data_IF_023981803526
#
_entry.id   IF_023981803526
#
_cell.length_a   1.000
_cell.length_b   1.000
_cell.length_c   1.000
_cell.angle_alpha   90.00
_cell.angle_beta   90.00
_cell.angle_gamma   90.00
#
_symmetry.space_group_name_H-M   'P 1'
#
loop_
_entity.id
_entity.type
_entity.pdbx_description
1 polymer ?
#
# COMPACT_ATOMS: atom_id res chain seq x y z
N UNK A 1 45.44 15.40 23.89
CA UNK A 1 44.52 15.30 22.28
C UNK A 1 43.60 14.67 22.50
N UNK A 2 42.56 15.20 22.43
CA UNK A 2 41.34 14.38 22.79
C UNK A 2 40.47 14.32 21.54
N UNK A 3 40.72 12.76 21.14
CA UNK A 3 39.82 12.71 19.84
C UNK A 3 37.73 12.76 19.96
N UNK A 4 37.58 13.52 19.59
CA UNK A 4 35.47 13.55 19.98
C UNK A 4 35.14 12.70 18.72
N UNK A 5 34.34 11.62 19.21
CA UNK A 5 34.22 10.99 18.02
C UNK A 5 32.30 10.91 18.16
N UNK A 6 31.96 11.89 16.61
CA UNK A 6 30.80 11.93 16.80
C UNK A 6 30.31 10.62 16.80
N UNK A 7 29.16 10.53 17.18
CA UNK A 7 27.83 9.72 17.17
C UNK A 7 27.25 9.27 16.20
N UNK A 8 27.59 8.15 15.46
CA UNK A 8 26.54 7.67 14.03
C UNK A 8 25.17 8.37 14.32
N UNK A 9 24.42 8.94 13.71
CA UNK A 9 23.19 8.98 13.24
C UNK A 9 22.46 8.02 12.35
N UNK A 10 21.44 7.80 12.70
CA UNK A 10 20.80 6.60 12.10
C UNK A 10 20.33 6.83 10.93
N UNK A 11 20.76 5.78 9.31
CA UNK A 11 20.16 5.85 8.42
C UNK A 11 18.75 6.23 8.69
N UNK A 12 17.85 7.40 8.75
CA UNK A 12 16.52 7.59 8.04
C UNK A 12 16.29 7.22 6.83
N UNK A 13 15.74 5.83 6.90
CA UNK A 13 15.51 5.50 5.31
C UNK A 13 13.95 5.65 5.49
N UNK A 14 13.54 6.69 5.31
CA UNK A 14 12.56 7.25 4.17
C UNK A 14 12.53 6.89 3.09
N UNK A 15 11.30 6.34 2.36
CA UNK A 15 11.93 5.74 1.14
C UNK A 15 11.29 7.54 -0.09
N UNK A 16 12.05 7.75 -0.21
CA UNK A 16 11.70 9.02 -0.99
C UNK A 16 11.74 8.73 -2.28
N UNK A 17 10.78 8.77 -2.79
CA UNK A 17 10.01 8.76 -4.30
C UNK A 17 10.12 10.01 -4.30
N UNK A 18 10.66 9.26 -5.75
CA UNK A 18 11.08 11.02 -6.78
C UNK A 18 9.74 10.99 -7.30
N UNK A 19 8.98 12.45 -7.13
CA UNK A 19 8.30 13.50 -7.94
C UNK A 19 7.65 12.85 -9.23
N UNK A 20 8.56 12.72 -10.03
CA UNK A 20 8.54 11.94 -11.44
C UNK A 20 8.14 10.45 -10.95
N UNK A 21 8.67 10.12 -10.26
CA UNK A 21 8.17 8.37 -10.47
C UNK A 21 6.66 8.06 -9.71
N UNK A 22 6.13 8.81 -8.57
CA UNK A 22 4.97 8.87 -7.97
C UNK A 22 3.81 9.36 -9.49
N UNK A 23 4.20 10.41 -9.96
CA UNK A 23 3.05 10.55 -11.02
C UNK A 23 3.26 9.69 -12.25
N UNK A 24 4.16 8.48 -12.35
CA UNK A 24 4.54 7.64 -13.28
C UNK A 24 3.39 6.83 -12.59
N UNK A 25 3.42 6.39 -11.41
CA UNK A 25 3.17 5.64 -11.09
C UNK A 25 1.33 5.17 -11.21
N UNK A 26 1.05 6.71 -10.82
CA UNK A 26 -0.30 7.46 -10.79
C UNK A 26 -0.52 7.34 -12.43
N UNK A 27 -0.38 7.63 -13.10
CA UNK A 27 -0.49 7.46 -14.78
C UNK A 27 -0.79 6.16 -14.97
N UNK A 28 0.14 5.19 -15.23
CA UNK A 28 0.17 3.58 -15.27
C UNK A 28 -1.26 3.11 -14.26
N UNK A 29 -1.56 3.29 -13.23
CA UNK A 29 -2.77 3.04 -12.26
C UNK A 29 -3.56 3.38 -12.73
N UNK A 30 -3.92 4.87 -13.21
CA UNK A 30 -4.97 5.36 -13.96
C UNK A 30 -5.29 4.70 -15.19
N UNK A 31 -4.30 4.21 -16.12
CA UNK A 31 -4.61 3.63 -17.53
C UNK A 31 -5.59 1.58 -17.04
N UNK A 32 -4.55 1.63 -16.43
CA UNK A 32 -5.14 0.00 -16.03
C UNK A 32 -6.61 -0.11 -15.50
N UNK A 33 -6.71 1.02 -14.60
CA UNK A 33 -8.02 1.12 -13.95
C UNK A 33 -9.31 1.31 -14.92
N UNK A 34 -8.90 1.64 -16.11
CA UNK A 34 -10.29 1.88 -17.51
C UNK A 34 -9.60 0.70 -18.43
N UNK A 35 -8.92 -0.39 -18.08
CA UNK A 35 -9.03 -2.01 -18.80
C UNK A 35 -10.06 -2.57 -18.21
N UNK A 36 -10.94 -3.14 -19.15
CA UNK A 36 -11.73 -4.32 -19.23
C UNK A 36 -11.03 -5.56 -18.68
N UNK A 37 -10.69 -6.09 -17.35
CA UNK A 37 -10.32 -7.33 -17.27
C UNK A 37 -9.28 -7.12 -16.00
N UNK A 38 -8.98 -5.83 -15.32
CA UNK A 38 -8.37 -5.46 -14.32
C UNK A 38 -8.59 -5.81 -12.62
N UNK A 39 -10.08 -6.41 -12.48
CA UNK A 39 -10.80 -6.12 -11.57
C UNK A 39 -10.25 -7.12 -10.26
N UNK A 40 -9.71 -7.03 -9.66
CA UNK A 40 -9.80 -7.51 -8.29
C UNK A 40 -10.58 -8.02 -7.41
N UNK A 41 -11.10 -8.71 -6.91
CA UNK A 41 -12.23 -9.60 -6.16
C UNK A 41 -11.37 -9.62 -4.95
N UNK A 42 -12.14 -8.89 -3.79
CA UNK A 42 -11.41 -9.59 -1.99
C UNK A 42 -12.84 -9.97 -1.54
N UNK A 43 -12.55 -11.11 -0.93
CA UNK A 43 -13.31 -11.46 0.19
C UNK A 43 -12.90 -11.90 1.68
N UNK A 44 -13.47 -11.77 2.83
CA UNK A 44 -12.94 -12.17 3.77
C UNK A 44 -13.91 -11.81 5.24
N UNK A 45 -13.31 -11.39 6.56
CA UNK A 45 -13.61 -10.97 7.58
C UNK A 45 -13.10 -9.81 7.58
N UNK A 46 -14.21 -8.47 7.48
CA UNK A 46 -14.09 -7.44 8.25
C UNK A 46 -13.64 -7.29 9.80
N UNK A 47 -12.31 -7.17 10.20
CA UNK A 47 -12.52 -7.05 11.77
C UNK A 47 -12.30 -5.23 12.21
N UNK A 48 -12.00 -4.71 10.90
CA UNK A 48 -11.33 -3.47 11.81
C UNK A 48 -11.75 -2.36 10.35
N UNK A 49 -12.57 -0.95 10.61
CA UNK A 49 -12.48 -0.01 9.57
C UNK A 49 -11.99 1.28 10.36
N UNK A 50 -11.05 2.04 9.58
CA UNK A 50 -10.67 2.95 10.64
C UNK A 50 -10.79 4.12 9.20
N UNK A 51 -11.51 5.33 9.14
CA UNK A 51 -11.55 6.66 8.73
C UNK A 51 -11.55 8.00 9.53
N UNK A 52 -9.88 8.41 8.63
CA UNK A 52 -9.45 9.64 8.95
C UNK A 52 -9.20 10.46 8.23
N UNK A 53 -9.99 11.50 7.62
CA UNK A 53 -9.70 12.85 6.79
C UNK A 53 -9.91 11.81 5.82
N UNK A 54 -9.11 11.94 4.14
CA UNK A 54 -9.01 11.21 3.01
C UNK A 54 -8.51 9.95 3.00
N UNK A 55 -8.61 9.03 4.28
CA UNK A 55 -7.41 7.87 4.07
C UNK A 55 -8.53 7.18 4.80
N UNK A 56 -9.25 6.05 4.15
CA UNK A 56 -9.21 4.77 5.03
C UNK A 56 -8.66 3.11 4.84
N UNK A 57 -8.82 3.01 6.38
CA UNK A 57 -7.66 1.77 6.81
C UNK A 57 -8.82 0.94 6.87
N UNK A 58 -8.54 -0.76 6.34
CA UNK A 58 -9.00 -1.67 6.61
C UNK A 58 -8.48 -3.03 6.78
N UNK A 59 -8.84 -3.50 7.97
CA UNK A 59 -8.56 -5.14 8.25
C UNK A 59 -9.31 -5.92 8.20
N UNK A 60 -8.98 -6.87 7.13
CA UNK A 60 -10.08 -8.13 7.16
C UNK A 60 -8.84 -9.35 7.14
N UNK A 61 -9.57 -10.21 7.74
CA UNK A 61 -8.58 -11.68 8.36
C UNK A 61 -9.23 -12.74 7.39
N UNK A 62 -8.48 -14.11 7.19
CA UNK A 62 -8.65 -15.49 6.14
C UNK A 62 -9.07 -14.56 4.75
N UNK A 63 -8.49 -13.49 4.54
CA UNK A 63 -9.07 -12.53 3.26
C UNK A 63 -8.11 -13.46 2.08
N UNK A 64 -9.30 -13.61 0.70
CA UNK A 64 -8.98 -14.34 -0.78
C UNK A 64 -9.60 -13.20 -1.44
N UNK A 65 -7.85 -13.14 -2.18
CA UNK A 65 -7.96 -11.97 -3.29
C UNK A 65 -7.95 -13.06 -4.77
N UNK A 66 -9.11 -12.78 -5.72
CA UNK A 66 -9.10 -13.10 -6.93
C UNK A 66 -8.77 -12.38 -8.24
N UNK A 67 -7.96 -12.46 -9.33
CA UNK A 67 -7.82 -12.11 -10.27
C UNK A 67 -7.70 -13.23 -11.31
N UNK A 68 -8.88 -12.92 -12.21
CA UNK A 68 -8.99 -14.34 -13.28
C UNK A 68 -8.90 -15.62 -12.49
N UNK A 69 -7.69 -16.38 -12.89
CA UNK A 69 -7.78 -18.26 -12.49
C UNK A 69 -6.34 -17.86 -11.15
N UNK A 70 -6.02 -17.01 -10.77
CA UNK A 70 -4.97 -16.39 -9.46
C UNK A 70 -5.98 -15.77 -8.54
N UNK A 71 -5.44 -16.99 -7.61
CA UNK A 71 -6.05 -16.64 -5.97
C UNK A 71 -4.72 -16.57 -5.19
N UNK A 72 -5.21 -15.65 -4.13
CA UNK A 72 -4.23 -15.23 -3.12
C UNK A 72 -4.94 -15.43 -1.94
N UNK A 73 -4.38 -16.49 -1.02
CA UNK A 73 -5.01 -16.85 0.40
C UNK A 73 -3.91 -15.95 1.25
N UNK A 74 -4.82 -15.14 2.20
CA UNK A 74 -4.02 -14.40 3.19
C UNK A 74 -4.57 -14.56 4.45
N UNK A 75 -4.00 -14.46 5.72
CA UNK A 75 -4.70 -14.90 6.97
C UNK A 75 -5.15 -13.46 7.80
N UNK A 76 -4.27 -12.42 7.41
CA UNK A 76 -4.54 -10.88 7.21
C UNK A 76 -4.19 -9.87 6.19
N UNK A 77 -5.13 -9.22 5.89
CA UNK A 77 -4.94 -8.28 4.91
C UNK A 77 -4.92 -7.11 5.70
N UNK A 78 -4.16 -6.09 5.24
CA UNK A 78 -4.40 -4.38 5.71
C UNK A 78 -4.28 -3.53 4.60
N UNK A 79 -5.61 -3.14 4.30
CA UNK A 79 -5.60 -1.96 3.40
C UNK A 79 -5.54 -0.98 3.67
N UNK A 80 -4.86 0.36 2.89
CA UNK A 80 -5.42 1.68 2.52
C UNK A 80 -5.72 2.21 1.80
N UNK A 81 -6.70 2.94 1.44
CA UNK A 81 -7.33 3.86 0.67
C UNK A 81 -7.09 5.11 1.09
N UNK A 82 -7.40 5.83 -0.59
CA UNK A 82 -6.49 7.24 -0.30
C UNK A 82 -7.96 7.54 -1.43
N UNK A 83 -8.70 8.53 -0.60
CA UNK A 83 -9.71 9.31 -2.27
C UNK A 83 -8.35 10.45 -2.39
N UNK A 84 -8.93 9.96 -3.85
CA UNK A 84 -7.47 11.49 -4.72
C UNK A 84 -8.56 12.54 -5.23
#
# INVERSE_FOLDING_TARGET
QQISRSPAQPLNCSPTYSIPLVQAIIGTLCQLKQSKGSKWTIKGKLINVKKENNVQLFYVENAVLSFGKIVIHVPLLKMKSIDL
#
